data_IF_142061212991
#
_entry.id   IF_142061212991
#
_cell.length_a   1.000
_cell.length_b   1.000
_cell.length_c   1.000
_cell.angle_alpha   90.00
_cell.angle_beta   90.00
_cell.angle_gamma   90.00
#
_symmetry.space_group_name_H-M   'P 1'
#
loop_
_entity.id
_entity.type
_entity.pdbx_description
1 polymer ?
#
# COMPACT_ATOMS: atom_id res chain seq x y z
N UNK A 1 -4.11 1.09 11.84
CA UNK A 1 -4.18 2.45 11.38
C UNK A 1 -5.42 2.80 12.53
N UNK A 2 -5.42 4.11 13.38
CA UNK A 2 -5.89 4.30 14.36
C UNK A 2 -7.67 5.01 13.64
N UNK A 3 -7.07 5.14 12.49
CA UNK A 3 -8.12 6.04 12.01
C UNK A 3 -8.89 5.55 10.32
N UNK A 4 -8.89 4.16 11.00
CA UNK A 4 -9.31 3.66 8.89
C UNK A 4 -10.83 3.36 9.53
N UNK A 5 -11.72 2.96 8.46
CA UNK A 5 -13.30 3.54 8.02
C UNK A 5 -13.51 2.14 7.51
N UNK A 6 -14.41 1.70 7.79
CA UNK A 6 -15.15 0.43 7.46
C UNK A 6 -15.03 0.50 5.72
N UNK A 7 -14.67 1.39 4.95
CA UNK A 7 -15.16 1.70 3.22
C UNK A 7 -14.14 1.14 3.36
N UNK A 8 -12.83 1.78 3.97
CA UNK A 8 -11.36 1.14 3.60
C UNK A 8 -11.27 -0.63 2.89
N UNK A 9 -11.51 -1.06 4.28
CA UNK A 9 -11.77 -2.63 4.18
C UNK A 9 -12.48 -3.16 3.05
N UNK A 10 -14.04 -2.50 2.83
CA UNK A 10 -14.59 -2.59 1.65
C UNK A 10 -13.89 -2.62 0.33
N UNK A 11 -13.41 -1.46 -0.31
CA UNK A 11 -12.52 -1.24 -0.98
C UNK A 11 -11.54 -2.35 -1.11
N UNK A 12 -10.93 -2.87 0.12
CA UNK A 12 -10.06 -3.90 -0.31
C UNK A 12 -10.42 -5.70 -0.65
N UNK A 13 -12.05 -4.97 0.03
CA UNK A 13 -12.52 -6.85 -0.35
C UNK A 13 -13.58 -6.36 -2.04
N UNK A 14 -13.60 -5.45 -2.55
CA UNK A 14 -14.55 -5.22 -3.93
C UNK A 14 -13.07 -5.75 -5.05
N UNK A 15 -12.02 -5.08 -4.42
CA UNK A 15 -11.03 -5.06 -5.80
C UNK A 15 -10.97 -6.70 -5.59
N UNK A 16 -10.68 -7.55 -4.44
CA UNK A 16 -10.27 -9.02 -4.62
C UNK A 16 -12.02 -9.79 -5.32
N UNK A 17 -12.82 -8.90 -5.25
CA UNK A 17 -13.90 -9.75 -5.76
C UNK A 17 -14.21 -9.65 -7.92
N UNK A 18 -13.79 -8.43 -7.63
CA UNK A 18 -13.61 -7.69 -9.35
C UNK A 18 -12.24 -8.72 -10.01
N UNK A 19 -11.11 -8.71 -9.41
CA UNK A 19 -9.93 -9.22 -10.21
C UNK A 19 -9.24 -10.43 -9.97
N UNK A 20 -9.34 -11.19 -10.99
CA UNK A 20 -9.33 -12.69 -10.37
C UNK A 20 -7.98 -13.12 -9.95
N UNK A 21 -6.67 -12.25 -10.47
CA UNK A 21 -5.58 -12.55 -10.36
C UNK A 21 -4.74 -11.47 -9.26
N UNK A 22 -5.77 -10.95 -8.75
CA UNK A 22 -5.33 -10.38 -7.23
C UNK A 22 -5.30 -11.38 -6.40
N UNK A 23 -4.11 -11.51 -5.52
CA UNK A 23 -4.30 -12.48 -4.49
C UNK A 23 -4.16 -11.34 -3.11
N UNK A 24 -3.93 -9.95 -3.16
CA UNK A 24 -3.58 -9.67 -2.39
C UNK A 24 -4.37 -8.01 -2.58
N UNK A 25 -5.01 -7.64 -2.01
CA UNK A 25 -5.70 -6.05 -2.22
C UNK A 25 -4.56 -5.15 -1.33
N UNK A 26 -4.70 -4.42 -1.90
CA UNK A 26 -4.49 -3.07 -0.72
C UNK A 26 -4.96 -1.59 -1.47
N UNK A 27 -4.53 -0.47 -0.63
CA UNK A 27 -4.96 0.73 -1.13
C UNK A 27 -4.03 1.80 -1.43
N UNK A 28 -3.99 2.88 -2.33
CA UNK A 28 -3.21 4.11 -2.43
C UNK A 28 -3.68 5.26 -2.58
N UNK A 29 -2.72 6.20 -2.27
CA UNK A 29 -3.66 7.76 -2.54
C UNK A 29 -2.64 8.52 -3.38
N UNK A 30 -3.29 9.79 -3.93
CA UNK A 30 -1.97 10.06 -4.47
C UNK A 30 -1.32 10.83 -3.43
N UNK A 31 -0.01 11.36 -3.80
CA UNK A 31 0.81 12.17 -2.95
C UNK A 31 -0.05 13.49 -2.41
N UNK A 32 0.04 13.63 -1.00
CA UNK A 32 -0.59 14.92 -0.59
C UNK A 32 0.29 16.51 -0.52
N UNK A 33 1.62 16.04 -0.64
CA UNK A 33 2.45 17.13 -0.41
C UNK A 33 4.09 16.66 -1.38
N UNK A 34 3.86 17.71 -1.90
CA UNK A 34 5.47 17.50 -3.07
C UNK A 34 6.85 16.75 -2.27
N UNK A 35 6.59 17.18 -0.76
CA UNK A 35 7.47 16.72 0.33
C UNK A 35 8.02 15.06 0.36
N UNK A 36 6.30 14.65 0.22
CA UNK A 36 6.01 12.96 0.39
C UNK A 36 7.45 11.92 -0.56
N UNK A 37 7.29 12.48 -1.62
CA UNK A 37 8.59 12.06 -2.84
C UNK A 37 9.42 11.64 -2.67
N UNK A 38 10.45 12.25 -1.69
CA UNK A 38 11.52 12.02 -1.07
C UNK A 38 11.72 11.75 0.32
N UNK A 39 10.32 11.41 1.21
CA UNK A 39 10.46 11.23 2.75
C UNK A 39 10.49 9.81 2.39
N UNK A 40 10.94 9.06 3.41
CA UNK A 40 11.28 7.80 3.53
C UNK A 40 10.36 7.14 4.44
N UNK A 41 9.73 8.05 5.22
CA UNK A 41 8.64 7.44 5.63
C UNK A 41 7.59 6.94 5.03
N UNK A 42 7.41 8.09 4.14
CA UNK A 42 6.38 7.63 3.08
C UNK A 42 6.40 6.39 2.05
N UNK A 43 6.10 5.61 2.16
CA UNK A 43 6.57 4.23 1.58
C UNK A 43 5.27 4.47 -0.41
N UNK A 44 6.16 4.57 -1.15
CA UNK A 44 5.30 5.14 -2.03
C UNK A 44 5.04 3.45 -3.01
N UNK A 45 3.97 3.34 -3.48
CA UNK A 45 3.80 2.11 -4.43
C UNK A 45 4.24 2.19 -5.91
N UNK A 46 4.24 1.48 -6.63
CA UNK A 46 5.16 1.38 -8.10
C UNK A 46 3.95 0.65 -8.47
N UNK A 47 2.87 1.03 -9.41
CA UNK A 47 1.75 0.48 -10.03
C UNK A 47 1.72 0.40 -11.49
N UNK A 48 1.51 -0.77 -11.69
CA UNK A 48 1.26 -0.63 -13.29
C UNK A 48 -0.62 -0.56 -13.62
N UNK A 49 -1.06 0.96 -13.82
CA UNK A 49 -1.95 1.73 -13.08
C UNK A 49 -1.99 2.46 -14.83
N UNK A 50 -2.61 1.98 -15.91
CA UNK A 50 -3.50 2.62 -17.16
C UNK A 50 -4.46 3.48 -16.71
N UNK A 51 -3.91 5.13 -17.79
CA UNK A 51 -4.95 6.15 -17.76
C UNK A 51 -6.14 5.26 -17.41
N UNK A 52 -6.80 6.42 -16.41
CA UNK A 52 -8.51 6.55 -16.74
C UNK A 52 -8.64 5.08 -15.49
N UNK A 53 -7.70 4.35 -15.17
CA UNK A 53 -8.40 3.24 -14.11
C UNK A 53 -8.01 3.86 -12.67
N UNK A 54 -8.95 2.88 -12.07
CA UNK A 54 -9.02 3.36 -10.55
C UNK A 54 -7.83 2.19 -9.64
N UNK A 55 -7.78 1.27 -10.58
CA UNK A 55 -6.82 -0.17 -9.73
C UNK A 55 -5.93 -0.50 -10.64
N UNK A 56 -4.87 -1.05 -9.88
CA UNK A 56 -3.61 -1.20 -11.21
C UNK A 56 -2.65 -2.72 -10.19
N UNK A 57 -2.02 -3.49 -10.83
CA UNK A 57 -1.01 -4.39 -10.20
C UNK A 57 -0.17 -3.38 -9.75
N UNK A 58 0.36 -3.89 -8.16
CA UNK A 58 1.48 -2.91 -7.85
C UNK A 58 2.48 -3.97 -8.15
N UNK A 59 3.98 -2.98 -8.70
CA UNK A 59 4.89 -4.06 -9.44
C UNK A 59 6.04 -3.73 -8.03
N UNK A 60 6.11 -3.01 -7.52
CA UNK A 60 7.03 -2.36 -6.04
C UNK A 60 6.59 -1.48 -5.12
N UNK A 61 7.15 -1.60 -4.17
CA UNK A 61 6.91 -0.60 -2.92
C UNK A 61 8.48 -0.38 -2.38
N UNK A 62 8.36 0.92 -2.32
CA UNK A 62 9.75 1.91 -1.97
C UNK A 62 10.02 2.74 -1.04
N UNK A 63 10.26 3.32 0.16
CA UNK A 63 10.49 4.27 0.86
C UNK A 63 11.48 5.53 0.06
N UNK A 64 12.48 4.85 -1.54
CA UNK A 64 12.93 5.97 -2.17
C UNK A 64 12.85 6.77 -2.85
N UNK A 65 13.11 8.12 -3.23
CA UNK A 65 12.65 8.58 -4.16
C UNK A 65 12.59 8.21 -5.55
N UNK A 66 11.24 8.34 -6.05
CA UNK A 66 11.12 7.86 -7.54
C UNK A 66 11.51 9.05 -8.54
N UNK A 67 12.18 8.44 -9.73
CA UNK A 67 12.83 9.18 -10.95
C UNK A 67 11.64 9.87 -11.51
N UNK A 68 11.58 10.68 -12.40
CA UNK A 68 10.55 11.64 -12.83
C UNK A 68 9.53 12.30 -12.19
N UNK A 69 8.56 12.90 -13.40
CA UNK A 69 7.48 13.81 -12.92
C UNK A 69 6.10 12.98 -12.70
N UNK A 70 6.15 11.58 -12.61
CA UNK A 70 4.75 10.75 -12.81
C UNK A 70 4.70 11.01 -11.30
N UNK A 71 2.93 10.89 -11.30
CA UNK A 71 2.54 10.57 -10.04
C UNK A 71 2.92 9.51 -9.24
N UNK A 72 2.86 10.20 -7.69
CA UNK A 72 3.21 9.68 -6.69
C UNK A 72 2.03 8.71 -5.87
N UNK A 73 2.19 7.39 -5.56
CA UNK A 73 1.16 6.75 -4.66
C UNK A 73 1.58 6.38 -3.32
N UNK A 74 1.07 6.87 -2.77
CA UNK A 74 1.25 6.88 -1.49
C UNK A 74 0.54 5.54 -1.02
N UNK A 75 1.11 4.65 -0.31
CA UNK A 75 0.79 3.39 0.14
C UNK A 75 -0.15 3.77 1.47
N UNK A 76 -1.94 3.32 1.13
CA UNK A 76 -1.84 2.60 2.62
C UNK A 76 -2.20 1.40 2.92
N UNK A 77 -1.57 1.33 4.30
CA UNK A 77 -1.14 -0.13 4.72
C UNK A 77 -2.36 -0.63 5.52
N UNK A 78 -3.75 -1.15 4.18
CA UNK A 78 -4.59 -1.73 4.84
C UNK A 78 -4.59 -2.91 3.78
N UNK A 79 -4.91 -3.98 3.56
CA UNK A 79 -4.88 -5.27 3.22
C UNK A 79 -5.99 -6.04 3.17
N UNK A 80 -6.36 -6.78 2.46
CA UNK A 80 -7.74 -8.07 2.13
C UNK A 80 -6.63 -9.46 1.03
N UNK A 81 -6.76 -10.00 2.01
CA UNK A 81 -6.08 -11.59 1.32
C UNK A 81 -6.89 -12.27 1.03
N UNK A 82 -6.57 -13.16 -0.21
CA UNK A 82 -7.59 -14.34 -0.53
C UNK A 82 -6.46 -15.55 0.75
N UNK A 83 -7.43 -16.39 1.18
CA UNK A 83 -7.31 -17.26 2.14
C UNK A 83 -6.05 -17.96 2.01
N UNK A 84 -5.86 -18.55 1.07
CA UNK A 84 -4.40 -19.02 0.64
C UNK A 84 -3.11 -18.59 0.45
N UNK A 85 -3.50 -17.09 -0.07
CA UNK A 85 -2.72 -16.17 -0.25
C UNK A 85 -2.00 -15.76 1.00
N UNK A 86 -2.77 -15.34 1.92
CA UNK A 86 -2.39 -15.30 3.27
C UNK A 86 -1.87 -16.40 3.91
N UNK A 87 -2.54 -17.97 3.85
CA UNK A 87 -1.72 -18.53 4.48
C UNK A 87 -0.78 -19.26 3.80
N UNK A 88 -0.04 -19.07 2.58
CA UNK A 88 1.45 -18.96 2.25
C UNK A 88 2.26 -17.64 2.72
N UNK A 89 1.73 -16.48 2.37
CA UNK A 89 2.61 -15.68 2.69
C UNK A 89 2.78 -15.84 4.16
N UNK A 90 1.88 -16.11 5.39
CA UNK A 90 2.48 -16.32 6.71
C UNK A 90 3.31 -17.59 6.95
N UNK A 91 3.13 -18.48 6.28
CA UNK A 91 3.96 -19.95 6.35
C UNK A 91 5.70 -19.48 5.75
N UNK A 92 5.83 -18.55 5.14
CA UNK A 92 6.63 -17.96 4.37
C UNK A 92 7.87 -17.18 5.36
N UNK A 93 9.46 -17.41 4.93
CA UNK A 93 10.21 -16.58 5.94
C UNK A 93 10.61 -15.05 5.68
N UNK A 94 10.99 -14.52 5.88
CA UNK A 94 11.35 -13.21 6.10
C UNK A 94 12.30 -13.00 4.63
N UNK A 95 11.80 -12.28 3.71
CA UNK A 95 12.49 -12.35 2.44
C UNK A 95 13.91 -11.07 1.90
N UNK A 96 15.11 -11.65 1.66
CA UNK A 96 15.76 -10.42 0.87
C UNK A 96 15.25 -9.03 0.97
N UNK A 97 14.67 -8.72 -0.06
CA UNK A 97 13.81 -7.57 -0.33
C UNK A 97 13.12 -7.01 0.85
N UNK A 98 12.98 -7.68 1.46
CA UNK A 98 11.91 -7.49 2.91
C UNK A 98 13.09 -6.65 4.44
N UNK A 99 13.89 -7.35 4.34
CA UNK A 99 14.39 -6.76 5.40
C UNK A 99 15.25 -5.55 4.89
N UNK A 100 15.93 -5.97 3.49
CA UNK A 100 16.56 -4.17 3.10
C UNK A 100 15.68 -2.91 2.77
N UNK A 101 14.42 -3.50 2.53
CA UNK A 101 13.64 -2.29 2.59
C UNK A 101 12.75 -2.09 3.95
N UNK A 102 12.71 -2.76 4.91
CA UNK A 102 12.05 -3.41 5.81
C UNK A 102 10.29 -2.90 5.54
N UNK A 103 10.22 -3.34 4.36
CA UNK A 103 8.53 -3.64 4.09
C UNK A 103 8.19 -4.87 3.84
N UNK A 104 7.15 -5.66 4.39
CA UNK A 104 7.11 -6.59 4.72
C UNK A 104 6.18 -7.43 3.30
N UNK A 105 5.39 -6.42 3.10
CA UNK A 105 4.30 -6.98 1.97
C UNK A 105 5.69 -6.89 -0.02
N UNK A 106 6.67 -6.65 0.71
CA UNK A 106 7.89 -7.21 -0.85
C UNK A 106 8.65 -8.65 -0.93
N UNK A 107 7.96 -9.06 0.43
CA UNK A 107 8.25 -10.97 0.55
C UNK A 107 6.91 -11.54 -0.12
N UNK A 108 5.93 -10.96 -0.42
CA UNK A 108 4.88 -11.38 -1.12
C UNK A 108 4.77 -11.46 -2.61
N UNK A 109 5.58 -10.17 -2.92
CA UNK A 109 5.65 -10.02 -4.04
C UNK A 109 7.50 -11.41 -5.00
N UNK A 110 7.95 -11.66 -4.07
CA UNK A 110 9.14 -12.04 -4.42
C UNK A 110 8.57 -13.60 -4.48
N UNK A 111 7.39 -13.58 -3.55
CA UNK A 111 7.07 -15.58 -3.60
C UNK A 111 6.30 -15.45 -4.78
N UNK A 112 5.67 -14.53 -5.84
CA UNK A 112 5.08 -14.60 -6.89
C UNK A 112 3.68 -13.93 -7.15
N UNK A 113 3.13 -13.87 -5.49
CA UNK A 113 1.95 -13.54 -5.32
C UNK A 113 1.78 -12.21 -5.64
N UNK A 114 0.44 -11.83 -6.34
CA UNK A 114 -0.12 -10.41 -6.81
C UNK A 114 -0.66 -9.68 -6.14
N UNK A 115 0.37 -8.27 -5.96
CA UNK A 115 -0.75 -7.11 -5.04
C UNK A 115 -1.23 -6.47 -6.07
N UNK A 116 -2.84 -6.41 -5.77
CA UNK A 116 -3.30 -5.33 -6.50
C UNK A 116 -3.72 -3.89 -5.47
N UNK A 117 -3.66 -2.78 -6.43
CA UNK A 117 -4.36 -1.68 -5.18
C UNK A 117 -5.08 -0.92 -6.02
N UNK A 118 -6.15 -0.21 -5.19
CA UNK A 118 -7.23 0.80 -5.61
C UNK A 118 -6.90 2.10 -4.99
N UNK A 119 -7.20 2.95 -6.26
CA UNK A 119 -6.50 4.12 -5.45
C UNK A 119 -7.95 4.92 -5.11
N UNK A 120 -7.72 5.31 -3.65
CA UNK A 120 -8.75 6.42 -2.69
C UNK A 120 -8.26 7.85 -2.64
N UNK A 121 -9.32 8.67 -2.62
CA UNK A 121 -9.38 9.81 -2.41
C UNK A 121 -8.26 10.72 -1.42
N UNK A 122 -8.07 9.91 -0.78
CA UNK A 122 -7.38 10.61 0.78
C UNK A 122 -6.81 9.63 1.87
N UNK A 123 -5.63 9.91 2.21
CA UNK A 123 -4.90 8.46 3.45
C UNK A 123 -5.58 8.72 4.21
N UNK A 124 -6.12 7.84 5.36
CA UNK A 124 -6.29 8.56 6.82
C UNK A 124 -4.63 8.23 7.41
N UNK A 125 -4.98 9.25 8.63
CA UNK A 125 -4.37 9.34 9.06
C UNK A 125 -3.60 8.49 9.87
N UNK A 126 -2.23 7.90 10.25
CA UNK A 126 -1.30 7.04 10.66
C UNK A 126 -0.54 7.69 11.75
N UNK A 127 -0.10 6.81 12.29
CA UNK A 127 0.72 7.27 13.54
C UNK A 127 2.38 6.64 13.79
N UNK A 128 3.08 6.77 12.55
CA UNK A 128 4.48 6.71 12.46
C UNK A 128 5.62 6.65 12.90
N UNK A 129 5.32 8.59 13.71
CA UNK A 129 6.34 9.33 14.13
C UNK A 129 5.69 10.15 15.34
N UNK A 130 6.52 10.80 16.03
CA UNK A 130 5.62 11.77 16.54
C UNK A 130 4.71 12.82 16.30
N UNK A 131 4.99 13.49 15.09
CA UNK A 131 4.25 14.65 14.67
C UNK A 131 3.25 14.12 14.04
N UNK A 132 2.74 12.51 13.88
CA UNK A 132 2.06 12.04 13.13
C UNK A 132 1.03 11.46 14.55
N UNK A 133 1.34 11.51 16.11
CA UNK A 133 0.54 11.00 17.10
C UNK A 133 0.41 12.71 17.66
N UNK A 134 1.08 13.91 17.40
CA UNK A 134 0.10 14.86 17.91
C UNK A 134 -0.98 14.86 16.87
N UNK A 135 -0.91 15.01 15.61
CA UNK A 135 -1.81 15.08 14.65
C UNK A 135 -3.13 14.10 14.70
N UNK A 136 -2.85 12.84 15.72
CA UNK A 136 -4.01 12.28 15.63
C UNK A 136 -4.87 12.67 16.98
N UNK A 137 -3.70 12.92 18.69
CA UNK A 137 -4.48 13.74 19.54
C UNK A 137 -5.30 14.59 19.19
N UNK A 138 -4.65 15.60 18.07
CA UNK A 138 -5.76 16.73 17.83
C UNK A 138 -6.89 16.61 17.45
N UNK A 139 -7.29 15.58 16.59
CA UNK A 139 -8.38 14.88 16.26
C UNK A 139 -9.49 14.03 17.20
N UNK A 140 -9.03 13.65 18.22
CA UNK A 140 -9.36 12.95 18.91
C UNK A 140 -10.23 13.52 19.77
#
# INVERSE_FOLDING_TARGET
MPFASPDLARACADLLARESACDIATLVAAEADASDRSNPDVVKAVLALPEGQTSGRALYFTRSTLYGDGPIWRHVGIYGYRRDALMRFCAAPPSPLEKREKLEQLRALEMGLQIWASVIDEAPLSVDNPADLEAARALA
#
